data_IF_210484411815
#
_entry.id   IF_210484411815
#
_cell.length_a   1.000
_cell.length_b   1.000
_cell.length_c   1.000
_cell.angle_alpha   90.00
_cell.angle_beta   90.00
_cell.angle_gamma   90.00
#
_symmetry.space_group_name_H-M   'P 1'
#
loop_
_entity.id
_entity.type
_entity.pdbx_description
1 polymer ?
#
# COMPACT_ATOMS: atom_id res chain seq x y z
N UNK A 1 -19.44 -79.39 -10.71
CA UNK A 1 -18.46 -79.79 -9.15
C UNK A 1 -16.70 -79.57 -9.56
N UNK A 2 -15.84 -79.24 -8.93
CA UNK A 2 -14.62 -79.35 -8.80
C UNK A 2 -13.86 -77.95 -9.51
N UNK A 3 -13.84 -76.65 -8.60
CA UNK A 3 -12.19 -76.53 -7.62
C UNK A 3 -10.73 -76.63 -8.61
N UNK A 4 -10.22 -75.51 -8.55
CA UNK A 4 -8.90 -75.25 -8.64
C UNK A 4 -8.42 -73.73 -8.62
N UNK A 5 -8.16 -73.08 -7.68
CA UNK A 5 -6.81 -72.49 -6.85
C UNK A 5 -6.09 -72.00 -7.63
N UNK A 6 -5.73 -70.76 -7.91
CA UNK A 6 -4.22 -70.83 -7.92
C UNK A 6 -4.02 -69.41 -7.63
N UNK A 7 -3.68 -69.33 -6.37
CA UNK A 7 -3.32 -68.39 -5.37
C UNK A 7 -1.76 -68.12 -6.22
N UNK A 8 -1.06 -67.17 -6.78
CA UNK A 8 0.26 -66.67 -6.49
C UNK A 8 0.26 -65.29 -7.19
N UNK A 9 0.21 -64.34 -6.77
CA UNK A 9 1.60 -63.19 -6.91
C UNK A 9 1.28 -62.04 -5.41
N UNK A 10 1.49 -62.24 -4.41
CA UNK A 10 2.03 -61.61 -3.74
C UNK A 10 3.33 -60.34 -3.84
N UNK A 11 3.53 -59.38 -4.01
CA UNK A 11 4.17 -58.62 -2.98
C UNK A 11 5.04 -57.21 -4.68
N UNK A 12 5.20 -56.41 -4.34
CA UNK A 12 5.81 -55.39 -4.88
C UNK A 12 4.71 -54.63 -5.72
N UNK A 13 4.51 -53.28 -5.57
CA UNK A 13 5.15 -52.06 -4.66
C UNK A 13 4.25 -50.97 -3.63
N UNK A 14 4.57 -51.50 -2.67
CA UNK A 14 4.96 -50.22 -1.51
C UNK A 14 5.96 -49.59 -2.36
N UNK A 15 5.68 -48.25 -3.01
CA UNK A 15 6.45 -46.91 -2.79
C UNK A 15 5.75 -46.00 -3.41
N UNK A 16 6.00 -44.67 -2.48
CA UNK A 16 5.15 -42.89 -3.07
C UNK A 16 4.62 -43.01 -3.65
N UNK A 17 3.31 -43.17 -2.62
CA UNK A 17 2.08 -42.15 -2.83
C UNK A 17 2.75 -40.91 -2.14
N UNK A 18 3.62 -40.51 -1.56
CA UNK A 18 3.81 -38.91 -1.49
C UNK A 18 3.31 -37.90 -1.97
N UNK A 19 1.93 -37.95 -0.95
CA UNK A 19 1.37 -36.42 -1.80
C UNK A 19 1.96 -34.93 -1.54
N UNK A 20 2.16 -35.02 -2.89
CA UNK A 20 2.47 -33.31 -2.88
C UNK A 20 1.19 -32.60 -2.19
N UNK A 21 1.98 -32.00 -0.69
CA UNK A 21 1.47 -31.02 -0.13
C UNK A 21 1.93 -29.82 -1.24
N UNK A 22 0.75 -29.36 -1.82
CA UNK A 22 1.03 -28.02 -2.33
C UNK A 22 1.21 -27.40 -1.46
N UNK A 23 2.48 -26.67 -0.80
CA UNK A 23 2.95 -25.57 -0.04
C UNK A 23 2.32 -24.27 -0.61
N UNK A 24 1.45 -23.66 0.02
CA UNK A 24 0.71 -23.09 -0.28
C UNK A 24 1.96 -21.86 0.13
N UNK A 25 2.22 -21.47 -0.92
CA UNK A 25 3.73 -20.35 -1.23
C UNK A 25 2.93 -19.27 -0.86
N UNK A 26 3.02 -18.92 0.80
CA UNK A 26 2.24 -17.46 1.19
C UNK A 26 2.91 -16.39 0.27
N UNK A 27 2.12 -15.00 0.17
CA UNK A 27 2.27 -14.30 -0.36
C UNK A 27 3.61 -13.73 -1.01
N UNK A 28 4.65 -13.91 -1.97
CA UNK A 28 5.90 -13.65 -2.47
C UNK A 28 6.09 -12.45 -1.76
N UNK A 29 7.46 -12.17 -1.09
CA UNK A 29 7.67 -10.56 -0.31
C UNK A 29 8.06 -10.34 -1.59
N UNK A 30 7.03 -9.11 -1.93
CA UNK A 30 7.54 -7.56 -2.55
C UNK A 30 8.67 -7.19 -2.73
N UNK A 31 9.26 -8.01 -3.90
CA UNK A 31 10.70 -7.55 -4.21
C UNK A 31 10.88 -6.19 -4.33
N UNK A 32 10.79 -4.81 -3.77
CA UNK A 32 10.78 -3.68 -4.36
C UNK A 32 12.07 -3.03 -4.62
N UNK A 33 12.18 -3.25 -5.90
CA UNK A 33 13.23 -2.36 -6.78
C UNK A 33 12.70 -0.95 -7.15
N UNK A 34 12.50 -0.19 -5.80
CA UNK A 34 12.08 0.88 -5.81
C UNK A 34 13.32 2.08 -5.06
N UNK A 35 13.31 3.27 -5.88
CA UNK A 35 14.48 4.35 -5.39
C UNK A 35 14.45 4.50 -4.17
N UNK A 36 15.30 4.62 -3.34
CA UNK A 36 16.01 3.72 -1.96
C UNK A 36 15.38 4.69 -0.71
N UNK A 37 13.85 5.71 -1.06
CA UNK A 37 13.82 5.79 0.51
C UNK A 37 12.65 4.43 1.24
N UNK A 38 13.20 3.85 1.75
CA UNK A 38 13.12 2.82 2.47
C UNK A 38 11.71 2.90 3.38
N UNK A 39 10.46 2.92 2.94
CA UNK A 39 9.20 2.89 3.28
C UNK A 39 8.77 1.21 3.82
N UNK A 40 8.48 1.67 4.91
CA UNK A 40 8.45 0.28 6.21
C UNK A 40 6.88 0.48 6.80
N UNK A 41 6.73 -0.91 7.39
CA UNK A 41 5.41 -0.61 8.97
C UNK A 41 6.07 -0.64 9.63
N UNK A 42 6.19 0.88 10.24
CA UNK A 42 6.61 1.53 11.32
C UNK A 42 5.62 1.51 12.21
N UNK A 43 5.96 0.49 13.66
CA UNK A 43 5.34 0.98 14.54
C UNK A 43 5.73 1.82 15.86
N UNK A 44 7.25 2.08 15.83
CA UNK A 44 7.37 2.74 17.02
C UNK A 44 6.74 4.14 17.64
N UNK A 45 6.76 4.76 18.41
CA UNK A 45 6.87 5.84 19.54
C UNK A 45 8.27 6.84 18.89
N UNK A 46 7.65 8.37 18.46
CA UNK A 46 8.40 9.76 18.15
C UNK A 46 8.18 10.84 18.67
N UNK A 47 9.00 11.52 19.03
CA UNK A 47 8.78 12.89 19.72
C UNK A 47 8.51 13.82 18.59
N UNK A 48 7.75 15.17 18.50
CA UNK A 48 6.92 15.44 17.94
C UNK A 48 8.32 16.69 17.67
N UNK A 49 8.85 17.09 16.41
CA UNK A 49 9.79 17.74 15.97
C UNK A 49 9.35 18.93 16.19
N UNK A 50 8.44 19.82 15.78
CA UNK A 50 8.21 21.30 16.04
C UNK A 50 6.82 21.23 16.84
N UNK A 51 6.28 22.81 17.13
CA UNK A 51 4.93 23.06 17.26
C UNK A 51 4.12 23.34 16.55
N UNK A 52 4.64 23.23 15.38
CA UNK A 52 3.93 23.94 14.16
C UNK A 52 2.80 23.27 14.02
N UNK A 53 1.49 23.49 12.98
CA UNK A 53 0.79 22.36 12.53
C UNK A 53 1.12 21.76 11.34
N UNK A 54 0.27 20.53 11.72
CA UNK A 54 1.05 19.58 10.57
C UNK A 54 -0.70 19.32 9.34
N UNK A 55 0.27 19.67 7.75
CA UNK A 55 -0.51 19.79 6.69
C UNK A 55 0.10 19.09 5.74
N UNK A 56 -1.16 18.46 4.34
CA UNK A 56 -0.51 17.94 3.43
C UNK A 56 -0.05 19.23 2.97
N UNK A 57 1.13 18.67 2.13
CA UNK A 57 2.06 20.20 1.14
C UNK A 57 2.41 19.45 -0.29
N UNK A 58 2.51 18.74 -0.48
CA UNK A 58 2.85 17.95 -2.05
C UNK A 58 2.67 16.66 -1.95
N UNK A 59 1.69 15.82 -3.42
CA UNK A 59 1.56 14.94 -3.56
C UNK A 59 2.54 14.61 -5.14
N UNK A 60 3.00 13.32 -4.87
CA UNK A 60 3.82 12.97 -6.75
C UNK A 60 3.09 11.86 -7.03
N UNK A 61 2.68 12.04 -8.12
CA UNK A 61 1.70 10.72 -8.52
C UNK A 61 2.83 9.70 -9.81
N UNK A 62 3.55 8.72 -8.99
CA UNK A 62 4.63 8.47 -10.03
C UNK A 62 4.10 7.17 -10.69
N UNK A 63 4.39 6.63 -11.72
CA UNK A 63 3.97 5.25 -12.47
C UNK A 63 5.01 4.49 -11.71
N UNK A 64 4.47 3.02 -11.84
CA UNK A 64 5.44 2.26 -11.20
C UNK A 64 4.71 0.80 -12.13
N UNK A 65 5.61 -0.10 -12.10
CA UNK A 65 5.52 -1.51 -12.97
C UNK A 65 6.41 -2.54 -12.19
N UNK A 66 5.19 -3.58 -11.62
CA UNK A 66 5.67 -4.33 -10.88
C UNK A 66 4.88 -5.76 -11.33
N UNK A 67 6.12 -7.05 -11.59
CA UNK A 67 5.50 -8.31 -12.46
C UNK A 67 5.24 -7.78 -13.70
N UNK A 68 5.09 -7.11 -14.79
CA UNK A 68 4.60 -6.30 -15.76
C UNK A 68 2.87 -6.24 -15.70
N UNK A 69 2.76 -5.53 -14.30
CA UNK A 69 1.47 -4.80 -14.64
C UNK A 69 2.22 -3.42 -14.02
N UNK A 70 1.09 -2.48 -14.54
CA UNK A 70 1.25 -1.13 -14.23
C UNK A 70 0.55 -0.61 -13.06
N UNK A 71 0.86 -0.11 -12.25
CA UNK A 71 0.27 0.71 -11.15
C UNK A 71 0.70 2.18 -11.02
N UNK A 72 0.29 2.68 -9.85
CA UNK A 72 0.26 4.32 -9.62
C UNK A 72 0.83 4.56 -8.74
N UNK A 73 2.06 4.90 -7.74
CA UNK A 73 2.52 5.32 -6.35
C UNK A 73 2.07 6.78 -6.28
N UNK A 74 0.89 6.70 -5.59
CA UNK A 74 0.54 8.44 -4.68
C UNK A 74 1.64 8.66 -3.31
N UNK A 75 2.53 9.59 -3.19
CA UNK A 75 3.16 9.93 -2.29
C UNK A 75 2.56 11.25 -1.95
N UNK A 76 2.20 11.43 -0.55
CA UNK A 76 1.77 12.45 -0.18
C UNK A 76 2.25 12.46 0.92
N UNK A 77 3.33 14.61 1.16
CA UNK A 77 3.95 14.96 1.68
C UNK A 77 3.22 15.53 2.77
N UNK A 78 3.99 15.67 3.98
CA UNK A 78 3.61 16.61 5.18
C UNK A 78 4.75 17.35 5.73
N UNK A 79 4.21 18.31 6.16
CA UNK A 79 4.97 19.61 7.13
C UNK A 79 5.44 18.47 8.43
N UNK A 80 4.99 17.38 8.92
CA UNK A 80 5.36 16.80 10.11
C UNK A 80 5.30 15.42 9.79
N UNK A 81 5.82 15.05 10.76
CA UNK A 81 5.61 13.23 10.86
C UNK A 81 4.02 13.04 11.75
N UNK A 82 3.52 12.39 10.56
CA UNK A 82 1.61 12.13 11.09
C UNK A 82 1.92 10.35 11.82
N UNK A 83 0.79 10.12 12.53
CA UNK A 83 0.85 9.13 13.08
C UNK A 83 -0.22 7.66 12.33
N UNK A 84 1.41 7.07 12.11
CA UNK A 84 0.28 5.71 11.04
C UNK A 84 -0.73 5.13 11.60
N UNK A 85 -1.26 5.15 13.12
CA UNK A 85 -2.52 4.72 13.98
C UNK A 85 -3.74 5.41 13.27
N UNK A 86 -3.57 6.66 13.34
CA UNK A 86 -4.45 7.29 12.74
C UNK A 86 -4.96 7.18 11.29
N UNK A 87 -4.07 6.57 10.26
CA UNK A 87 -4.67 6.48 9.40
C UNK A 87 -5.05 4.96 8.78
N UNK A 88 -6.31 5.05 8.13
CA UNK A 88 -7.18 4.21 7.93
C UNK A 88 -7.59 3.95 6.67
N UNK A 89 -7.99 2.71 5.71
CA UNK A 89 -8.22 3.34 4.69
C UNK A 89 -9.44 3.68 4.49
N UNK A 90 -10.68 3.35 4.93
CA UNK A 90 -12.02 4.41 4.73
C UNK A 90 -11.83 6.30 4.96
N UNK A 91 -10.61 6.29 5.25
CA UNK A 91 -10.23 7.90 5.47
C UNK A 91 -9.60 8.47 4.21
N UNK A 92 -8.68 7.43 3.74
CA UNK A 92 -8.86 7.92 1.90
C UNK A 92 -9.55 7.35 0.71
N UNK A 93 -10.30 8.55 0.19
CA UNK A 93 -11.24 8.10 -1.06
C UNK A 93 -10.37 8.15 -1.89
N UNK A 94 -10.35 7.28 -3.22
CA UNK A 94 -10.02 7.63 -4.37
C UNK A 94 -11.37 7.31 -5.12
N UNK A 95 -11.56 8.60 -6.32
CA UNK A 95 -12.91 8.53 -7.16
C UNK A 95 -13.91 8.25 -6.04
N UNK A 96 -13.77 9.23 -5.32
CA UNK A 96 -15.24 8.82 -3.68
C UNK A 96 -15.13 7.58 -3.13
N UNK A 97 -14.65 6.60 -3.55
CA UNK A 97 -14.44 5.05 -2.79
C UNK A 97 -13.24 5.11 -2.39
N UNK A 98 -13.58 4.69 -0.72
CA UNK A 98 -12.91 4.36 0.03
C UNK A 98 -11.83 2.98 -0.14
N UNK A 99 -10.32 3.48 -0.21
CA UNK A 99 -9.56 2.43 -0.47
C UNK A 99 -9.53 1.03 0.24
N UNK A 100 -9.54 -0.26 -0.63
CA UNK A 100 -10.10 -1.39 -0.08
C UNK A 100 -8.92 -1.71 1.00
N UNK A 101 -9.28 -2.53 1.96
CA UNK A 101 -8.47 -3.01 2.91
C UNK A 101 -7.18 -4.27 2.36
N UNK A 102 -6.84 -4.31 0.84
CA UNK A 102 -6.28 -5.26 0.48
C UNK A 102 -4.81 -4.43 -0.28
N UNK A 103 -5.53 -2.59 -0.12
CA UNK A 103 -4.04 -1.83 -0.35
C UNK A 103 -3.89 -1.60 0.73
N UNK A 104 -1.66 -1.25 0.48
CA UNK A 104 -0.91 -1.15 1.72
C UNK A 104 -0.47 0.31 1.61
N UNK A 105 -0.72 0.64 2.78
CA UNK A 105 -0.42 2.61 3.02
C UNK A 105 0.80 2.12 3.86
N UNK A 106 1.87 3.08 2.90
CA UNK A 106 3.29 2.57 3.68
C UNK A 106 3.71 4.12 3.84
N UNK A 107 5.21 3.69 5.33
CA UNK A 107 5.59 5.10 5.74
C UNK A 107 6.90 5.22 5.24
N UNK A 108 7.65 6.48 5.12
CA UNK A 108 8.72 6.37 5.62
C UNK A 108 9.28 6.60 6.58
N UNK A 109 10.42 6.27 7.21
CA UNK A 109 11.29 6.24 8.46
C UNK A 109 11.17 7.51 9.20
N UNK A 110 10.28 8.50 8.47
CA UNK A 110 10.11 9.84 9.31
C UNK A 110 9.08 10.09 9.22
N UNK A 111 7.71 9.24 9.31
CA UNK A 111 6.23 9.48 8.66
C UNK A 111 6.09 11.03 8.26
N UNK A 112 7.06 11.12 7.36
CA UNK A 112 6.54 12.81 6.84
C UNK A 112 6.16 12.25 5.81
N UNK A 113 6.08 11.10 5.09
CA UNK A 113 5.50 10.70 3.49
C UNK A 113 4.98 9.27 3.87
N UNK A 114 3.69 9.62 3.27
CA UNK A 114 2.76 8.37 2.85
C UNK A 114 3.14 8.03 1.55
N UNK A 115 3.27 6.83 1.10
CA UNK A 115 2.78 6.24 0.07
C UNK A 115 1.53 5.04 0.02
N UNK A 116 0.94 5.13 -1.78
CA UNK A 116 -0.04 4.24 -1.73
C UNK A 116 0.06 3.53 -2.75
N UNK A 117 0.07 2.22 -2.71
CA UNK A 117 0.02 2.06 -4.68
C UNK A 117 -1.21 1.66 -4.92
N UNK A 118 -1.96 2.25 -6.01
CA UNK A 118 -3.23 1.75 -6.85
C UNK A 118 -2.69 1.37 -8.12
N UNK A 119 -3.92 0.45 -8.50
CA UNK A 119 -3.94 0.22 -10.01
C UNK A 119 -3.90 1.22 -10.86
N UNK A 120 -3.47 1.29 -11.88
CA UNK A 120 -3.59 2.55 -12.94
C UNK A 120 -4.29 2.58 -13.29
N UNK A 121 -4.99 4.09 -13.53
CA UNK A 121 -6.13 5.53 -13.69
C UNK A 121 -5.22 6.09 -14.44
N UNK A 122 -5.98 6.38 -15.75
CA UNK A 122 -5.55 7.60 -16.19
C UNK A 122 -5.72 8.85 -15.03
N UNK A 123 -6.98 9.07 -14.69
CA UNK A 123 -7.41 10.27 -14.62
C UNK A 123 -7.98 9.56 -12.72
N UNK A 124 -7.68 10.51 -11.63
CA UNK A 124 -8.21 10.18 -10.24
C UNK A 124 -8.43 10.85 -9.45
N UNK A 125 -9.72 10.95 -8.99
CA UNK A 125 -9.78 12.27 -7.45
C UNK A 125 -9.57 11.78 -6.28
N UNK A 126 -9.05 12.30 -5.35
CA UNK A 126 -7.95 11.69 -4.09
C UNK A 126 -8.29 13.03 -2.82
N UNK A 127 -9.55 12.31 -1.89
CA UNK A 127 -9.58 13.02 -0.90
C UNK A 127 -8.75 12.17 0.14
N UNK A 128 -7.98 12.78 1.53
CA UNK A 128 -7.83 12.47 2.82
C UNK A 128 -8.23 13.15 3.76
N UNK A 129 -8.48 12.73 4.71
CA UNK A 129 -9.46 13.14 6.20
C UNK A 129 -8.73 12.03 7.23
N UNK A 130 -9.56 13.11 8.40
CA UNK A 130 -9.29 12.32 10.25
C UNK A 130 -7.66 11.66 10.49
N UNK A 131 -6.58 12.07 9.48
CA UNK A 131 -5.43 11.70 9.70
C UNK A 131 -4.93 12.44 11.08
N UNK A 132 -4.23 12.36 11.62
CA UNK A 132 -3.61 13.03 12.96
C UNK A 132 -1.71 13.45 12.98
N UNK A 133 -1.41 13.93 13.40
CA UNK A 133 0.32 14.10 13.69
C UNK A 133 0.36 13.41 14.93
N UNK A 134 1.37 12.64 15.36
CA UNK A 134 2.02 12.34 16.41
C UNK A 134 1.52 13.05 17.84
N UNK A 135 1.42 14.10 17.97
CA UNK A 135 1.25 15.12 19.00
C UNK A 135 -0.66 15.17 19.05
N UNK A 136 -1.17 14.42 18.37
CA UNK A 136 -2.76 13.78 18.13
C UNK A 136 -3.12 15.54 17.59
N UNK A 137 -2.66 16.40 16.94
CA UNK A 137 -3.40 17.36 16.09
C UNK A 137 -4.12 16.71 14.82
N UNK A 138 -5.33 17.40 14.36
CA UNK A 138 -5.57 17.31 13.37
C UNK A 138 -5.00 17.66 12.10
N UNK A 139 -4.71 16.46 10.69
CA UNK A 139 -4.19 17.01 9.31
C UNK A 139 -5.37 17.70 8.84
N UNK A 140 -5.85 18.90 8.36
CA UNK A 140 -6.64 19.22 7.67
C UNK A 140 -6.99 18.37 6.43
N UNK A 141 -8.26 17.91 6.09
CA UNK A 141 -8.94 17.91 5.23
C UNK A 141 -8.06 17.74 3.88
N UNK A 142 -7.46 17.11 2.59
CA UNK A 142 -7.40 17.19 1.47
C UNK A 142 -8.03 16.53 0.68
N UNK A 143 -8.31 17.66 -0.59
CA UNK A 143 -9.27 16.73 -1.90
C UNK A 143 -8.52 17.38 -3.13
N UNK A 144 -8.54 16.62 -3.80
CA UNK A 144 -7.36 17.09 -5.23
C UNK A 144 -8.60 16.39 -6.52
N UNK A 145 -8.63 16.75 -7.17
CA UNK A 145 -9.66 16.18 -8.56
C UNK A 145 -8.92 16.28 -9.63
N UNK A 146 -9.11 15.25 -10.39
CA UNK A 146 -8.37 15.19 -11.43
C UNK A 146 -7.10 14.98 -11.61
N UNK A 147 -6.37 14.28 -10.91
CA UNK A 147 -5.29 13.64 -10.73
C UNK A 147 -4.68 12.49 -11.61
N UNK A 148 -3.16 13.67 -12.79
CA UNK A 148 -2.78 12.61 -13.71
C UNK A 148 -1.79 11.82 -12.92
N UNK A 149 -1.15 10.87 -13.91
CA UNK A 149 -0.08 9.87 -13.92
C UNK A 149 0.82 10.60 -14.00
N UNK A 150 1.87 10.86 -13.48
CA UNK A 150 3.51 11.54 -13.93
C UNK A 150 3.80 13.69 -13.23
N UNK A 151 2.39 13.47 -12.73
CA UNK A 151 2.35 14.96 -12.32
C UNK A 151 2.85 14.56 -10.66
N UNK A 152 2.82 16.07 -10.47
CA UNK A 152 3.13 16.70 -9.23
C UNK A 152 1.95 17.73 -8.61
N UNK A 153 1.50 17.77 -7.45
CA UNK A 153 0.47 18.53 -6.70
C UNK A 153 1.12 19.25 -5.79
N UNK A 154 1.19 20.57 -5.61
CA UNK A 154 1.71 21.39 -4.26
C UNK A 154 0.37 22.01 -4.08
N UNK A 155 0.01 21.97 -2.21
CA UNK A 155 -1.18 23.07 -2.08
C UNK A 155 -0.39 24.61 -1.82
N UNK A 156 -0.66 25.36 -2.45
CA UNK A 156 -0.56 26.89 -2.72
C UNK A 156 -1.65 27.71 -1.33
N UNK A 157 -1.14 28.11 -0.22
CA UNK A 157 -2.17 28.40 0.78
C UNK A 157 -2.52 29.96 0.37
N UNK A 158 -1.54 30.21 -0.60
CA UNK A 158 -2.57 31.89 -0.42
C UNK A 158 -3.62 31.85 -1.54
N UNK A 159 -3.34 31.04 -2.13
CA UNK A 159 -4.70 30.66 -2.91
C UNK A 159 -5.58 29.55 -2.65
N UNK A 160 -5.26 28.89 -1.49
CA UNK A 160 -5.91 27.54 -0.94
C UNK A 160 -6.52 26.41 -1.95
N UNK A 161 -5.27 26.46 -3.39
CA UNK A 161 -6.05 25.77 -3.84
C UNK A 161 -4.56 24.53 -4.60
N UNK A 162 -4.94 23.98 -4.43
CA UNK A 162 -3.80 22.94 -5.48
C UNK A 162 -3.32 23.24 -6.97
N UNK A 163 -2.15 23.10 -7.12
CA UNK A 163 -1.38 23.59 -8.14
C UNK A 163 -1.05 21.99 -8.96
N UNK A 164 -1.41 22.18 -10.31
CA UNK A 164 -0.56 20.72 -10.99
C UNK A 164 1.09 21.77 -11.61
N UNK A 165 2.32 20.48 -11.50
CA UNK A 165 3.47 21.12 -12.00
C UNK A 165 3.84 19.76 -12.82
#
# INVERSE_FOLDING_TARGET
MNRRICILFLLLAIFCGQGFCKEDKGPVPMHQNFPARRFENFRGRRKPLRKESCRLIRINVIPVTEDGKEFVAVELFFTQSIDPRSVHNKNILVNSTALSPRHKILFNKSATCMRIVLERDDFFSLSVDGIRSYNASPVPKAQIESMECGHKYFFDKEEKLWKKF
#
